data_IF_811892813453
#
_entry.id   IF_811892813453
#
_cell.length_a   1.000
_cell.length_b   1.000
_cell.length_c   1.000
_cell.angle_alpha   90.00
_cell.angle_beta   90.00
_cell.angle_gamma   90.00
#
_symmetry.space_group_name_H-M   'P 1'
#
loop_
_entity.id
_entity.type
_entity.pdbx_description
1 polymer ?
#
# COMPACT_ATOMS: atom_id res chain seq x y z
N UNK A 1 -3.82 -18.36 -17.16
CA UNK A 1 -4.61 -17.74 -17.37
C UNK A 1 -6.13 -17.76 -16.70
N UNK A 2 -6.37 -18.97 -16.41
CA UNK A 2 -7.59 -19.96 -16.15
C UNK A 2 -8.24 -19.65 -15.01
N UNK A 3 -7.65 -19.56 -13.72
CA UNK A 3 -8.21 -19.29 -12.75
C UNK A 3 -9.28 -17.76 -12.19
N UNK A 4 -8.96 -16.52 -13.17
CA UNK A 4 -9.62 -15.72 -13.21
C UNK A 4 -11.12 -15.65 -14.04
N UNK A 5 -10.90 -16.35 -15.04
CA UNK A 5 -12.23 -16.89 -15.50
C UNK A 5 -12.95 -17.75 -15.40
N UNK A 6 -12.62 -19.03 -14.67
CA UNK A 6 -13.07 -20.40 -13.98
C UNK A 6 -13.21 -20.24 -12.47
N UNK A 7 -12.29 -19.81 -11.98
CA UNK A 7 -12.79 -20.18 -10.58
C UNK A 7 -12.87 -18.48 -9.73
N UNK A 8 -12.89 -17.33 -10.60
CA UNK A 8 -13.67 -16.65 -9.61
C UNK A 8 -14.59 -15.69 -9.53
N UNK A 9 -15.50 -16.32 -10.51
CA UNK A 9 -17.10 -16.43 -10.66
C UNK A 9 -17.96 -17.30 -9.43
N UNK A 10 -16.94 -18.43 -9.20
CA UNK A 10 -17.86 -19.25 -8.32
C UNK A 10 -17.48 -18.63 -7.10
N UNK A 11 -16.08 -18.23 -6.89
CA UNK A 11 -15.62 -17.06 -5.68
C UNK A 11 -16.47 -16.10 -5.03
N UNK A 12 -16.77 -15.45 -6.32
CA UNK A 12 -18.02 -14.51 -5.95
C UNK A 12 -18.85 -14.63 -5.98
N UNK A 13 -19.70 -15.38 -6.53
CA UNK A 13 -21.30 -15.82 -6.11
C UNK A 13 -21.14 -16.24 -4.60
N UNK A 14 -19.91 -17.11 -4.00
CA UNK A 14 -20.23 -17.91 -2.66
C UNK A 14 -19.93 -16.91 -1.62
N UNK A 15 -19.12 -16.09 -2.04
CA UNK A 15 -18.58 -14.95 -1.00
C UNK A 15 -19.79 -13.08 -1.29
N UNK A 16 -20.50 -13.06 -1.87
CA UNK A 16 -21.60 -12.28 -1.91
C UNK A 16 -22.87 -12.59 -0.80
N UNK A 17 -23.15 -13.89 -0.87
CA UNK A 17 -24.15 -14.36 -0.47
C UNK A 17 -23.50 -14.55 1.34
N UNK A 18 -21.73 -15.30 1.64
CA UNK A 18 -21.43 -15.55 2.60
C UNK A 18 -20.91 -14.26 3.61
N UNK A 19 -21.13 -12.82 2.64
CA UNK A 19 -20.68 -11.75 3.57
C UNK A 19 -21.88 -10.69 4.32
N UNK A 20 -23.00 -11.19 3.38
CA UNK A 20 -24.20 -10.59 3.77
C UNK A 20 -24.69 -9.32 4.84
N UNK A 21 -24.19 -10.44 6.16
CA UNK A 21 -24.29 -9.83 7.51
C UNK A 21 -23.22 -9.71 7.77
N UNK A 22 -21.86 -9.79 7.54
CA UNK A 22 -20.62 -9.76 8.00
C UNK A 22 -20.17 -8.08 8.23
N UNK A 23 -20.21 -7.66 9.09
CA UNK A 23 -19.55 -6.37 9.14
C UNK A 23 -17.76 -6.57 8.43
N UNK A 24 -17.83 -5.26 7.84
CA UNK A 24 -16.30 -4.85 7.44
C UNK A 24 -15.22 -4.87 8.25
N UNK A 25 -14.23 -5.66 8.54
CA UNK A 25 -12.65 -5.48 9.50
C UNK A 25 -11.90 -4.68 9.08
N UNK A 26 -11.93 -3.17 9.58
CA UNK A 26 -10.78 -2.61 9.30
C UNK A 26 -9.39 -3.20 9.23
N UNK A 27 -8.76 -3.02 8.51
CA UNK A 27 -7.27 -3.91 8.06
C UNK A 27 -6.34 -2.57 9.24
N UNK A 28 -6.13 -2.89 10.62
CA UNK A 28 -5.10 -2.52 11.07
C UNK A 28 -3.87 -2.89 10.89
N UNK A 29 -3.07 -1.59 10.37
CA UNK A 29 -2.19 -1.65 10.14
C UNK A 29 -0.82 -1.92 11.04
N UNK A 30 0.22 -2.75 11.13
CA UNK A 30 0.74 -3.53 12.18
C UNK A 30 2.05 -2.53 11.95
N UNK A 31 2.89 -2.67 13.39
CA UNK A 31 3.51 -0.94 14.12
C UNK A 31 4.44 -1.00 12.70
N UNK A 32 5.01 -2.08 11.95
CA UNK A 32 6.57 -1.92 11.08
C UNK A 32 6.10 -1.46 9.72
N UNK A 33 4.57 -1.45 9.68
CA UNK A 33 4.25 -1.03 8.57
C UNK A 33 4.23 0.42 8.43
N UNK A 34 4.86 1.26 7.44
CA UNK A 34 4.93 2.26 7.26
C UNK A 34 4.41 2.65 5.35
N UNK A 35 3.94 3.78 4.95
CA UNK A 35 3.41 4.33 4.35
C UNK A 35 4.44 5.01 4.05
N UNK A 36 4.77 5.62 2.26
CA UNK A 36 5.65 6.07 1.85
C UNK A 36 5.11 6.71 0.59
N UNK A 37 5.36 7.57 -0.33
CA UNK A 37 4.96 8.13 -1.41
C UNK A 37 5.94 7.61 -2.89
N UNK A 38 5.46 7.30 -3.34
CA UNK A 38 6.36 6.75 -4.97
C UNK A 38 5.55 7.41 -5.98
N UNK A 39 6.21 7.24 -6.93
CA UNK A 39 6.16 7.32 -8.76
C UNK A 39 5.49 5.86 -9.01
N UNK A 40 4.62 6.19 -9.72
CA UNK A 40 3.77 4.67 -9.86
C UNK A 40 4.33 4.32 -11.28
N UNK A 41 4.66 5.39 -12.08
CA UNK A 41 5.70 4.87 -13.98
C UNK A 41 6.58 4.03 -13.55
N UNK A 42 7.86 4.36 -11.89
CA UNK A 42 8.92 3.79 -11.83
C UNK A 42 9.41 3.17 -10.81
N UNK A 43 8.37 3.49 -9.52
CA UNK A 43 8.14 2.46 -8.55
C UNK A 43 9.52 3.37 -7.30
N UNK A 44 9.83 4.20 -7.57
CA UNK A 44 11.02 4.62 -6.84
C UNK A 44 10.60 5.75 -5.73
N UNK A 45 11.10 6.01 -4.80
CA UNK A 45 10.11 7.34 -3.89
C UNK A 45 10.42 8.52 -4.80
N UNK A 46 9.13 9.21 -4.16
CA UNK A 46 8.65 10.54 -4.93
C UNK A 46 8.73 11.28 -3.79
N UNK A 47 9.72 12.30 -4.19
CA UNK A 47 10.54 14.06 -3.34
C UNK A 47 8.54 14.59 -3.59
N UNK A 48 8.36 15.11 -2.47
CA UNK A 48 7.48 16.35 -2.02
C UNK A 48 6.71 16.52 -3.48
N UNK A 49 7.46 17.36 -4.32
CA UNK A 49 6.79 17.94 -5.71
C UNK A 49 6.43 17.11 -6.35
N UNK A 50 6.48 16.24 -6.64
CA UNK A 50 5.60 14.70 -7.78
C UNK A 50 4.14 15.10 -7.67
N UNK A 51 3.86 15.27 -8.39
CA UNK A 51 2.45 15.54 -8.98
C UNK A 51 1.68 14.22 -8.61
N UNK A 52 2.24 13.01 -9.67
CA UNK A 52 1.29 11.94 -9.68
C UNK A 52 1.83 11.52 -8.78
N UNK A 53 2.24 11.10 -7.20
CA UNK A 53 2.78 10.40 -6.34
C UNK A 53 1.49 9.56 -6.08
N UNK A 54 1.91 8.39 -5.89
CA UNK A 54 0.69 7.28 -4.73
C UNK A 54 1.24 6.83 -3.77
N UNK A 55 0.40 7.02 -2.32
CA UNK A 55 0.89 6.20 -1.54
C UNK A 55 1.16 4.85 -1.42
N UNK A 56 2.11 4.17 -1.20
CA UNK A 56 2.21 2.71 -0.72
C UNK A 56 2.64 1.99 0.21
N UNK A 57 2.80 1.22 0.61
CA UNK A 57 2.49 0.00 1.90
C UNK A 57 4.20 -0.56 1.96
N UNK A 58 4.98 0.19 2.86
CA UNK A 58 6.98 -1.12 3.40
C UNK A 58 6.50 -0.86 4.11
N UNK A 59 7.38 -2.19 4.97
CA UNK A 59 8.36 -2.27 6.16
C UNK A 59 8.91 -1.26 6.52
N UNK A 60 9.55 -1.07 7.34
CA UNK A 60 10.70 0.07 8.08
C UNK A 60 11.90 -0.59 6.93
N UNK A 61 12.33 -2.05 7.29
CA UNK A 61 13.79 -2.22 6.74
C UNK A 61 13.23 -1.76 5.07
N UNK A 62 12.47 -2.25 4.26
CA UNK A 62 12.86 -1.92 2.77
C UNK A 62 12.42 -0.10 3.05
N UNK A 63 11.96 0.63 3.39
CA UNK A 63 11.80 2.39 3.30
C UNK A 63 13.24 2.61 3.46
N UNK A 64 14.09 1.91 4.08
CA UNK A 64 15.25 2.41 4.68
C UNK A 64 16.79 2.17 3.52
N UNK A 65 16.09 0.84 2.91
CA UNK A 65 16.66 0.25 1.82
C UNK A 65 16.55 0.79 0.33
N UNK A 66 15.37 1.60 0.53
CA UNK A 66 14.81 2.02 -0.62
C UNK A 66 15.37 3.85 -0.44
N UNK A 67 15.44 4.60 0.34
CA UNK A 67 16.05 5.68 0.87
C UNK A 67 17.57 5.49 0.94
N UNK A 68 18.81 4.25 0.85
CA UNK A 68 19.80 4.65 0.75
C UNK A 68 20.42 4.67 -0.77
N UNK A 69 19.01 3.98 -1.38
CA UNK A 69 19.58 3.70 -2.85
C UNK A 69 19.20 5.22 -3.87
N UNK A 70 18.27 6.12 -3.10
CA UNK A 70 17.84 7.25 -3.28
C UNK A 70 17.94 8.89 -3.12
N UNK A 71 19.08 8.56 -2.14
CA UNK A 71 19.73 9.63 -1.92
C UNK A 71 18.93 10.88 -1.13
N UNK A 72 17.73 10.17 -0.45
CA UNK A 72 16.33 11.09 -0.10
C UNK A 72 16.52 10.56 1.33
N UNK A 73 16.87 11.61 2.08
CA UNK A 73 16.70 12.36 3.83
C UNK A 73 15.66 12.09 4.51
N UNK A 74 15.55 11.55 6.00
CA UNK A 74 14.50 10.87 6.27
C UNK A 74 13.29 11.90 6.52
N UNK A 75 13.43 13.20 6.78
CA UNK A 75 12.86 13.98 7.63
C UNK A 75 12.48 15.18 6.24
N UNK A 76 12.75 15.59 5.86
CA UNK A 76 12.59 16.43 4.87
C UNK A 76 11.82 16.22 3.30
N UNK A 77 11.85 15.29 2.89
CA UNK A 77 11.70 15.25 1.43
C UNK A 77 10.33 14.54 1.30
N UNK A 78 10.68 13.47 1.92
CA UNK A 78 9.16 12.35 2.29
C UNK A 78 8.38 12.68 3.42
N UNK A 79 7.14 12.83 2.96
CA UNK A 79 5.83 12.67 3.22
C UNK A 79 5.17 11.00 3.90
N UNK A 80 6.05 10.80 4.95
CA UNK A 80 5.77 9.69 5.98
C UNK A 80 5.18 9.82 6.56
N UNK A 81 3.58 9.25 6.70
CA UNK A 81 2.47 9.47 7.61
C UNK A 81 2.40 7.72 8.32
N UNK A 82 2.76 7.93 9.53
CA UNK A 82 2.32 7.07 10.30
C UNK A 82 0.44 7.06 10.18
N UNK A 83 -0.15 6.43 9.35
CA UNK A 83 -1.56 6.56 9.27
C UNK A 83 -2.43 6.49 11.02
N UNK A 84 -2.46 7.65 11.09
CA UNK A 84 -3.45 6.76 12.41
C UNK A 84 -4.52 7.17 11.59
N UNK A 85 -4.92 6.05 11.61
CA UNK A 85 -6.84 5.54 10.72
C UNK A 85 -7.66 5.93 11.64
N UNK A 86 -8.57 6.84 11.39
CA UNK A 86 -9.57 7.08 12.28
C UNK A 86 -10.60 6.11 11.95
#
# INVERSE_FOLDING_TARGET
>A
ETGARAALPIWIDYMQEALVNRPEWPLVQPPDIVSARIDPKTGKLAGAQAEDAIFEFFTRVQLEALQSQSGLSLERDLQVERAVLF
#
